data_IF_545006726578
#
_entry.id   IF_545006726578
#
_cell.length_a   1.000
_cell.length_b   1.000
_cell.length_c   1.000
_cell.angle_alpha   90.00
_cell.angle_beta   90.00
_cell.angle_gamma   90.00
#
_symmetry.space_group_name_H-M   'P 1'
#
loop_
_entity.id
_entity.type
_entity.pdbx_description
1 polymer ?
#
# COMPACT_ATOMS: atom_id res chain seq x y z
N UNK A 1 -28.17 18.96 5.65
CA UNK A 1 -26.67 18.31 5.30
C UNK A 1 -26.86 17.23 5.41
N UNK A 2 -25.75 16.43 4.96
CA UNK A 2 -26.01 14.95 4.99
C UNK A 2 -24.80 14.75 6.54
N UNK A 3 -25.18 13.78 7.18
CA UNK A 3 -24.07 13.69 8.15
C UNK A 3 -22.57 13.44 7.65
N UNK A 4 -21.94 12.85 6.70
CA UNK A 4 -20.39 12.95 6.05
C UNK A 4 -20.29 13.82 6.04
N UNK A 5 -20.86 15.59 5.40
CA UNK A 5 -20.10 16.96 5.41
C UNK A 5 -20.11 17.14 6.82
N UNK A 6 -20.88 17.29 7.20
CA UNK A 6 -20.63 17.16 9.11
C UNK A 6 -19.57 17.06 9.88
N UNK A 7 -19.09 15.55 9.52
CA UNK A 7 -17.93 14.64 10.02
C UNK A 7 -16.63 15.43 9.12
N UNK A 8 -17.18 15.51 7.76
CA UNK A 8 -15.88 15.71 7.20
C UNK A 8 -15.46 17.43 7.65
N UNK A 9 -15.97 18.38 7.63
CA UNK A 9 -15.88 19.90 8.40
C UNK A 9 -15.15 19.80 9.58
N UNK A 10 -15.93 18.80 10.88
CA UNK A 10 -15.02 18.80 12.09
C UNK A 10 -13.42 18.05 11.66
N UNK A 11 -13.30 16.85 10.86
CA UNK A 11 -11.79 16.32 10.91
C UNK A 11 -11.11 17.68 10.46
N UNK A 12 -11.86 18.69 9.63
CA UNK A 12 -10.89 19.20 8.50
C UNK A 12 -10.33 20.64 9.72
N UNK A 13 -11.45 20.63 10.85
CA UNK A 13 -11.24 21.99 11.66
C UNK A 13 -10.38 21.75 12.69
N UNK A 14 -10.23 20.61 12.92
CA UNK A 14 -9.39 19.68 14.03
C UNK A 14 -7.67 19.44 13.71
N UNK A 15 -7.77 19.93 12.33
CA UNK A 15 -6.27 19.54 11.68
C UNK A 15 -5.79 18.31 11.14
N UNK A 16 -6.77 17.28 11.66
CA UNK A 16 -6.73 15.68 11.25
C UNK A 16 -6.10 15.55 9.76
N UNK A 17 -6.73 16.47 8.91
CA UNK A 17 -6.21 16.35 7.54
C UNK A 17 -4.83 16.60 6.82
N UNK A 18 -3.96 17.08 8.18
CA UNK A 18 -3.24 18.08 7.84
C UNK A 18 -1.74 16.84 7.44
N UNK A 19 -1.05 16.77 6.65
CA UNK A 19 0.35 15.91 6.53
C UNK A 19 0.85 15.88 7.50
N UNK A 20 1.33 14.31 7.75
CA UNK A 20 2.38 14.66 8.86
C UNK A 20 3.70 14.04 8.55
N UNK A 21 3.98 15.04 8.42
CA UNK A 21 5.68 15.51 7.82
C UNK A 21 6.83 14.85 8.59
N UNK A 22 6.83 14.96 9.70
CA UNK A 22 7.27 13.97 11.31
C UNK A 22 7.62 12.82 10.84
N UNK A 23 6.72 12.28 10.74
CA UNK A 23 6.05 10.80 10.40
C UNK A 23 6.47 10.25 9.44
N UNK A 24 6.57 10.81 8.26
CA UNK A 24 7.09 10.07 6.76
C UNK A 24 8.47 10.33 6.96
N UNK A 25 8.95 11.58 7.00
CA UNK A 25 10.76 11.71 7.19
C UNK A 25 11.23 10.57 8.57
N UNK A 26 10.43 10.49 9.00
CA UNK A 26 11.05 9.19 10.42
C UNK A 26 10.79 7.76 9.41
N UNK A 27 9.95 7.48 9.02
CA UNK A 27 9.60 6.18 8.21
C UNK A 27 10.45 6.02 7.58
N UNK A 28 10.95 7.07 6.51
CA UNK A 28 11.53 7.21 5.62
C UNK A 28 13.18 6.77 5.72
N UNK A 29 13.33 7.24 6.91
CA UNK A 29 14.76 7.55 7.42
C UNK A 29 15.23 5.94 7.84
N UNK A 30 14.04 5.40 9.21
CA UNK A 30 14.03 3.99 9.38
C UNK A 30 14.26 3.01 8.48
N UNK A 31 13.33 3.33 7.55
CA UNK A 31 13.05 1.97 6.68
C UNK A 31 14.39 2.09 5.63
N UNK A 32 15.14 2.95 4.82
CA UNK A 32 16.13 2.98 4.43
C UNK A 32 17.55 2.38 5.14
N UNK A 33 17.28 2.91 6.32
CA UNK A 33 18.36 2.66 6.98
C UNK A 33 18.61 1.08 7.51
N UNK A 34 17.37 0.55 7.67
CA UNK A 34 17.05 -0.70 7.86
C UNK A 34 17.38 -2.03 6.37
N UNK A 35 16.88 -1.38 5.63
CA UNK A 35 17.07 -2.04 4.23
C UNK A 35 18.04 -1.75 3.75
N UNK A 36 18.99 -0.73 3.57
CA UNK A 36 20.24 -0.70 3.67
C UNK A 36 21.10 -1.98 4.57
N UNK A 37 20.94 -1.92 5.81
CA UNK A 37 21.77 -3.12 7.07
C UNK A 37 21.60 -4.19 6.27
N UNK A 38 20.20 -4.73 5.99
CA UNK A 38 19.60 -5.97 5.68
C UNK A 38 20.84 -6.70 4.93
N UNK A 39 20.35 -5.46 3.51
CA UNK A 39 20.94 -5.92 1.70
C UNK A 39 22.73 -5.98 2.00
N UNK A 40 23.42 -4.87 3.25
CA UNK A 40 24.65 -5.27 3.42
C UNK A 40 25.34 -6.89 4.06
N UNK A 41 24.19 -6.92 5.08
CA UNK A 41 24.11 -8.12 6.06
C UNK A 41 24.45 -9.02 4.64
N UNK A 42 23.23 -9.56 4.04
CA UNK A 42 22.85 -10.68 3.03
C UNK A 42 24.38 -10.51 2.45
N UNK A 43 24.69 -9.34 1.55
CA UNK A 43 26.19 -9.32 0.96
C UNK A 43 27.56 -9.73 1.03
N UNK A 44 27.77 -9.67 2.63
CA UNK A 44 28.62 -9.24 3.89
C UNK A 44 28.67 -10.62 4.35
N UNK A 45 28.21 -11.51 4.88
CA UNK A 45 28.16 -12.46 5.76
C UNK A 45 27.49 -14.08 5.13
N UNK A 46 28.50 -15.10 5.81
CA UNK A 46 27.84 -17.16 5.54
C UNK A 46 26.43 -16.81 5.62
N UNK A 47 25.36 -17.25 4.79
CA UNK A 47 24.39 -17.33 5.03
C UNK A 47 23.75 -19.11 5.79
N UNK A 48 23.35 -18.67 6.75
CA UNK A 48 22.92 -20.29 7.32
C UNK A 48 21.85 -20.56 7.58
N UNK A 49 20.92 -21.03 7.82
CA UNK A 49 19.33 -21.08 8.02
C UNK A 49 18.86 -20.41 8.97
N UNK A 50 19.53 -20.40 10.09
CA UNK A 50 19.10 -19.17 10.82
C UNK A 50 19.09 -17.84 10.55
N UNK A 51 20.32 -17.12 9.93
CA UNK A 51 20.49 -15.75 9.33
C UNK A 51 19.71 -15.66 8.43
N UNK A 52 18.93 -16.71 7.78
CA UNK A 52 17.88 -16.48 6.50
C UNK A 52 16.60 -16.41 7.11
N UNK A 53 16.54 -16.84 7.78
CA UNK A 53 15.29 -16.58 8.18
C UNK A 53 14.90 -15.41 9.32
N UNK A 54 16.25 -15.02 10.09
CA UNK A 54 16.05 -13.45 10.31
C UNK A 54 16.11 -12.31 9.38
N UNK A 55 17.03 -12.63 8.57
CA UNK A 55 16.89 -11.75 7.85
C UNK A 55 15.88 -11.45 6.63
N UNK A 56 15.06 -12.92 6.61
CA UNK A 56 14.15 -12.90 5.52
C UNK A 56 12.33 -12.11 6.31
N UNK A 57 12.46 -12.18 8.09
CA UNK A 57 11.52 -11.42 8.49
C UNK A 57 11.87 -10.03 8.23
N UNK A 58 12.91 -9.83 8.75
CA UNK A 58 13.17 -8.34 8.63
C UNK A 58 13.12 -7.51 7.52
N UNK A 59 13.41 -8.39 6.51
CA UNK A 59 13.13 -7.82 4.78
C UNK A 59 11.66 -8.00 4.76
N UNK A 60 10.91 -8.78 5.01
CA UNK A 60 9.29 -9.02 5.32
C UNK A 60 8.89 -7.57 5.73
N UNK A 61 9.31 -7.15 6.75
CA UNK A 61 8.31 -6.44 7.35
C UNK A 61 8.67 -4.72 6.55
N UNK A 62 10.19 -4.40 6.45
CA UNK A 62 10.85 -3.41 5.44
C UNK A 62 9.56 -3.89 4.17
N UNK A 63 9.47 -3.99 3.62
CA UNK A 63 8.78 -4.75 2.23
C UNK A 63 7.77 -3.61 2.46
N UNK A 64 6.80 -4.47 3.74
CA UNK A 64 5.51 -3.93 4.09
C UNK A 64 5.07 -2.60 4.49
N UNK A 65 6.28 -2.47 5.19
CA UNK A 65 6.65 -0.48 5.61
C UNK A 65 6.98 -0.04 3.92
N UNK A 66 7.54 -0.60 2.98
CA UNK A 66 7.53 0.26 1.90
C UNK A 66 6.70 0.14 0.75
N UNK A 67 5.71 -0.88 0.75
CA UNK A 67 4.58 -0.87 0.51
C UNK A 67 3.59 0.03 0.77
N UNK A 68 3.66 0.34 2.51
CA UNK A 68 2.64 0.92 3.07
C UNK A 68 3.05 2.87 2.68
N UNK A 69 4.16 3.08 2.31
CA UNK A 69 4.87 3.99 2.06
C UNK A 69 3.99 4.24 0.21
N UNK A 70 3.98 3.47 -0.64
CA UNK A 70 3.35 3.54 -1.86
C UNK A 70 2.17 3.53 -1.99
N UNK A 71 1.40 3.32 -0.93
CA UNK A 71 -0.36 2.88 -0.68
C UNK A 71 -0.54 4.30 -0.04
N UNK A 72 0.36 5.47 0.58
CA UNK A 72 0.21 6.61 0.59
C UNK A 72 0.48 7.72 -0.08
N UNK A 73 1.25 7.64 -0.89
CA UNK A 73 2.11 8.53 -2.16
C UNK A 73 0.55 8.00 -3.18
N UNK A 74 0.17 7.21 -3.26
CA UNK A 74 -0.51 6.71 -3.84
C UNK A 74 -2.37 7.99 -3.95
N UNK A 75 -2.29 7.70 -3.13
CA UNK A 75 -3.39 8.64 -2.28
C UNK A 75 -2.81 10.25 -2.02
N UNK A 76 -1.94 10.52 -2.35
CA UNK A 76 -1.47 11.61 -2.32
C UNK A 76 -1.06 12.37 -0.86
N UNK A 77 -1.25 11.90 0.41
CA UNK A 77 -1.01 12.03 1.64
C UNK A 77 -0.09 12.61 1.93
N UNK A 78 1.44 11.87 1.11
CA UNK A 78 2.94 12.22 1.74
C UNK A 78 3.18 13.79 1.58
N UNK A 79 2.60 14.19 -0.08
CA UNK A 79 3.65 15.47 -0.36
C UNK A 79 2.71 16.33 -0.63
N UNK A 80 2.16 17.31 -0.44
CA UNK A 80 1.73 18.36 -1.29
C UNK A 80 1.97 18.47 -2.64
N UNK A 81 2.90 18.20 -3.25
CA UNK A 81 2.88 18.13 -4.77
C UNK A 81 2.82 16.65 -5.27
N UNK A 82 1.55 16.70 -6.27
CA UNK A 82 1.56 15.40 -7.04
C UNK A 82 2.66 14.39 -7.55
N UNK A 83 3.81 15.63 -8.17
CA UNK A 83 4.88 14.92 -8.98
C UNK A 83 6.04 14.24 -8.32
N UNK A 84 6.05 14.81 -6.52
CA UNK A 84 6.54 13.76 -5.85
C UNK A 84 6.09 12.68 -5.25
N UNK A 85 4.57 12.80 -4.65
CA UNK A 85 3.80 11.41 -4.60
C UNK A 85 4.20 10.58 -5.61
N UNK A 86 3.80 11.08 -6.81
CA UNK A 86 3.75 10.17 -8.66
C UNK A 86 4.97 9.54 -8.14
N UNK A 87 6.16 10.25 -8.15
CA UNK A 87 7.40 9.36 -8.04
C UNK A 87 8.12 8.41 -6.48
N UNK A 88 7.24 8.87 -6.30
CA UNK A 88 7.30 7.84 -4.46
C UNK A 88 6.54 6.92 -4.60
N UNK A 89 5.05 6.76 -5.01
CA UNK A 89 4.33 5.50 -5.45
C UNK A 89 5.54 4.70 -6.69
N UNK A 90 6.06 5.32 -7.43
CA UNK A 90 6.55 4.68 -8.31
C UNK A 90 7.74 3.85 -7.38
N UNK A 91 8.58 4.43 -6.84
CA UNK A 91 9.88 3.86 -6.26
C UNK A 91 9.66 2.74 -5.20
N UNK A 92 8.49 3.06 -4.45
CA UNK A 92 8.12 1.96 -3.48
C UNK A 92 7.38 1.10 -4.11
N UNK A 93 6.43 1.33 -5.06
CA UNK A 93 6.04 -0.19 -5.54
C UNK A 93 6.07 -0.86 -6.71
N UNK A 94 7.03 -0.10 -7.98
CA UNK A 94 7.14 -0.61 -9.16
C UNK A 94 8.63 -1.29 -8.85
N UNK A 95 9.52 -0.44 -8.15
CA UNK A 95 10.69 -1.08 -8.08
C UNK A 95 11.05 -1.72 -6.57
N UNK A 96 10.14 -0.96 -5.41
CA UNK A 96 10.39 -1.77 -4.07
C UNK A 96 9.75 -2.87 -4.04
N UNK A 97 8.43 -3.44 -4.32
CA UNK A 97 7.71 -4.49 -4.21
C UNK A 97 7.38 -5.18 -5.52
N UNK A 98 7.31 -4.23 -6.29
CA UNK A 98 7.10 -5.17 -7.59
C UNK A 98 5.67 -5.06 -7.93
N UNK A 99 4.77 -4.21 -7.31
CA UNK A 99 3.63 -3.91 -8.13
C UNK A 99 3.45 -2.93 -8.75
N UNK A 100 2.49 -3.00 -9.75
CA UNK A 100 2.27 -1.44 -10.75
C UNK A 100 1.73 -0.63 -10.12
N UNK A 101 1.63 0.67 -9.77
CA UNK A 101 1.54 1.90 -9.46
C UNK A 101 0.16 1.91 -10.31
N UNK A 102 0.22 2.12 -11.62
CA UNK A 102 -0.90 2.32 -12.23
C UNK A 102 -1.95 1.51 -12.38
N UNK A 103 -1.78 -0.04 -12.25
CA UNK A 103 -2.58 -1.26 -12.39
C UNK A 103 -3.93 -0.55 -11.03
N UNK A 104 -3.18 -0.75 -9.77
CA UNK A 104 -3.80 -0.32 -8.16
C UNK A 104 -4.59 0.39 -8.49
N UNK A 105 -4.02 1.85 -8.96
CA UNK A 105 -4.71 3.00 -8.91
C UNK A 105 -5.84 3.14 -9.41
N UNK A 106 -5.52 2.34 -10.64
CA UNK A 106 -7.11 2.12 -12.11
C UNK A 106 -8.34 1.18 -11.32
N UNK A 107 -7.51 -0.06 -10.78
CA UNK A 107 -8.53 -1.26 -10.20
C UNK A 107 -9.14 -0.45 -8.42
N UNK A 108 -8.17 0.26 -7.71
CA UNK A 108 -8.71 1.15 -6.51
C UNK A 108 -9.85 1.84 -6.81
N UNK A 109 -9.66 3.40 -8.13
CA UNK A 109 -10.70 4.10 -8.20
C UNK A 109 -11.90 3.28 -8.40
N UNK A 110 -12.15 2.03 -9.12
CA UNK A 110 -12.96 1.26 -9.44
C UNK A 110 -14.22 1.19 -8.86
N UNK A 111 -13.37 0.48 -7.31
CA UNK A 111 -13.61 -0.31 -6.12
C UNK A 111 -14.52 1.09 -5.24
N UNK A 112 -13.55 2.23 -5.41
CA UNK A 112 -14.31 3.53 -4.75
C UNK A 112 -15.32 4.28 -5.24
N UNK A 113 -15.51 4.04 -6.23
CA UNK A 113 -16.86 4.01 -7.34
C UNK A 113 -17.65 3.48 -7.48
N UNK A 114 -18.23 2.40 -7.02
CA UNK A 114 -18.51 1.04 -6.89
C UNK A 114 -18.26 0.21 -5.77
N UNK A 115 -18.52 0.53 -4.88
CA UNK A 115 -18.04 -0.34 -3.22
C UNK A 115 -18.83 -1.04 -3.25
N UNK A 116 -18.57 -2.55 -2.85
CA UNK A 116 -19.37 -3.78 -2.93
C UNK A 116 -20.07 -4.22 -4.39
N UNK A 117 -19.76 -3.34 -5.49
CA UNK A 117 -20.84 -3.79 -6.20
C UNK A 117 -20.22 -4.87 -7.12
N UNK A 118 -21.10 -5.54 -7.03
CA UNK A 118 -20.65 -7.20 -7.88
C UNK A 118 -20.15 -7.50 -9.13
N UNK A 119 -20.67 -6.40 -9.68
CA UNK A 119 -20.29 -6.60 -10.69
C UNK A 119 -19.30 -5.42 -11.49
N UNK A 120 -19.08 -4.63 -10.69
CA UNK A 120 -17.80 -3.66 -11.38
C UNK A 120 -17.13 -3.15 -9.81
N UNK A 121 -17.43 -3.61 -8.78
CA UNK A 121 -15.95 -3.84 -7.80
C UNK A 121 -14.72 -4.89 -7.97
N UNK A 122 -13.53 -4.44 -8.71
CA UNK A 122 -12.98 -5.61 -9.16
C UNK A 122 -11.96 -6.13 -7.77
N UNK A 123 -12.47 -5.27 -6.65
CA UNK A 123 -11.73 -5.71 -5.41
C UNK A 123 -12.92 -6.98 -4.61
N UNK A 124 -13.67 -7.13 -5.04
CA UNK A 124 -14.62 -8.94 -4.64
C UNK A 124 -14.77 -9.35 -5.96
N UNK A 125 -14.26 -9.57 -6.65
CA UNK A 125 -13.58 -10.85 -8.10
C UNK A 125 -12.56 -11.13 -8.14
N UNK A 126 -12.11 -12.43 -6.56
CA UNK A 126 -10.96 -12.24 -5.94
C UNK A 126 -11.14 -13.99 -6.46
N UNK A 127 -10.10 -14.56 -7.18
CA UNK A 127 -9.94 -16.15 -7.21
C UNK A 127 -10.36 -17.11 -6.75
N UNK A 128 -9.78 -16.69 -5.40
CA UNK A 128 -10.32 -17.91 -4.13
C UNK A 128 -11.42 -17.68 -3.37
N UNK A 129 -12.43 -16.46 -3.87
CA UNK A 129 -13.24 -16.16 -2.91
C UNK A 129 -14.57 -15.62 -3.26
N UNK A 130 -15.79 -15.88 -3.25
CA UNK A 130 -16.60 -15.82 -3.89
C UNK A 130 -17.86 -15.37 -2.54
N UNK A 131 -18.31 -14.10 -2.74
CA UNK A 131 -19.05 -13.10 -2.17
C UNK A 131 -20.61 -13.29 -2.36
N UNK A 132 -21.20 -13.90 -3.61
CA UNK A 132 -22.41 -14.34 -3.99
C UNK A 132 -22.53 -16.01 -4.50
N UNK A 133 -23.43 -16.31 -4.07
CA UNK A 133 -23.91 -17.65 -5.26
C UNK A 133 -23.37 -17.74 -6.86
N UNK A 134 -23.62 -16.54 -7.48
CA UNK A 134 -23.17 -16.46 -8.75
C UNK A 134 -21.98 -16.41 -9.00
N UNK A 135 -21.28 -15.59 -8.69
CA UNK A 135 -19.58 -16.12 -8.26
C UNK A 135 -19.24 -17.29 -8.11
N UNK A 136 -19.97 -17.97 -7.13
CA UNK A 136 -19.59 -19.34 -7.05
C UNK A 136 -19.36 -20.22 -8.22
N UNK A 137 -21.21 -20.46 -8.39
CA UNK A 137 -21.46 -21.34 -9.94
C UNK A 137 -20.34 -20.92 -11.43
N UNK A 138 -19.75 -19.74 -11.19
CA UNK A 138 -19.07 -18.98 -12.52
C UNK A 138 -17.71 -20.19 -12.13
N UNK A 139 -17.42 -19.67 -10.98
CA UNK A 139 -15.95 -20.45 -10.46
C UNK A 139 -15.59 -21.68 -11.00
N UNK A 140 -17.12 -22.65 -10.66
CA UNK A 140 -16.83 -23.86 -10.63
C UNK A 140 -17.02 -24.65 -11.57
N UNK A 141 -17.01 -23.82 -13.05
CA UNK A 141 -17.20 -23.95 -14.43
C UNK A 141 -16.04 -23.97 -15.15
N UNK A 142 -15.05 -23.41 -14.19
CA UNK A 142 -13.84 -22.99 -14.62
C UNK A 142 -12.88 -24.31 -14.39
#
# INVERSE_FOLDING_TARGET
>A
MTDHATIYRTIRDQGLLERSKVYYSTNFFFIAILHFAIVSLMLNIPLNLSSVLVLSLIWTFTSVQIAALGHDANHYQIFSSKKYNDLIAFLCWNLGVGISNRWWQDQYNDHHLHPNDINKDPSIDLVLFSFSENQLKRKNRL
#
